data_IF_878787886154
#
_entry.id   IF_878787886154
#
_cell.length_a   1.000
_cell.length_b   1.000
_cell.length_c   1.000
_cell.angle_alpha   90.00
_cell.angle_beta   90.00
_cell.angle_gamma   90.00
#
_symmetry.space_group_name_H-M   'P 1'
#
loop_
_entity.id
_entity.type
_entity.pdbx_description
1 polymer ?
#
# COMPACT_ATOMS: atom_id res chain seq x y z
N UNK A 1 2.88 18.73 5.05
CA UNK A 1 2.49 17.48 4.19
C UNK A 1 3.75 16.84 4.74
N UNK A 2 5.16 16.40 4.61
CA UNK A 2 6.59 16.68 4.76
C UNK A 2 7.00 17.09 5.48
N UNK A 3 6.76 19.13 5.76
CA UNK A 3 8.02 19.67 6.11
C UNK A 3 9.06 19.84 5.22
N UNK A 4 9.28 19.39 3.75
CA UNK A 4 10.22 19.29 3.40
C UNK A 4 9.63 19.63 1.43
N UNK A 5 9.08 21.09 1.40
CA UNK A 5 8.55 20.89 -0.17
C UNK A 5 9.53 21.03 -1.44
N UNK A 6 10.83 20.72 -1.06
CA UNK A 6 11.62 20.54 -1.98
C UNK A 6 12.02 19.44 -2.14
N UNK A 7 11.35 18.16 -1.74
CA UNK A 7 11.77 16.58 -2.35
C UNK A 7 10.14 16.65 -3.24
N UNK A 8 9.20 17.45 -3.48
CA UNK A 8 8.42 17.18 -4.62
C UNK A 8 8.53 18.16 -5.41
N UNK A 9 9.53 18.71 -5.69
CA UNK A 9 10.00 19.73 -6.72
C UNK A 9 10.34 18.73 -7.86
N UNK A 10 11.05 17.54 -7.24
CA UNK A 10 12.10 16.51 -8.38
C UNK A 10 10.94 15.72 -8.50
N UNK A 11 9.86 15.21 -7.63
CA UNK A 11 9.19 13.91 -6.69
C UNK A 11 8.63 13.51 -8.74
N UNK A 12 8.71 12.34 -8.82
CA UNK A 12 7.83 11.79 -9.75
C UNK A 12 6.87 10.80 -9.55
N UNK A 13 5.49 10.47 -10.22
CA UNK A 13 4.18 9.83 -9.76
C UNK A 13 4.48 8.77 -10.64
N UNK A 14 4.39 7.53 -10.04
CA UNK A 14 4.06 6.13 -9.88
C UNK A 14 2.69 5.76 -9.91
N UNK A 15 1.63 4.82 -11.17
CA UNK A 15 0.74 4.69 -11.16
C UNK A 15 1.43 3.23 -11.22
N UNK A 16 0.54 2.40 -10.32
CA UNK A 16 -0.01 1.04 -10.19
C UNK A 16 -0.49 0.18 -10.66
N UNK A 17 -1.42 -0.53 -10.81
CA UNK A 17 -2.68 -1.67 -11.21
C UNK A 17 -2.14 -2.63 -10.43
N UNK A 18 -2.76 -3.12 -9.23
CA UNK A 18 -2.46 -4.11 -8.63
C UNK A 18 -4.10 -5.29 -8.74
N UNK A 19 -3.61 -6.52 -8.58
CA UNK A 19 -4.99 -7.57 -8.51
C UNK A 19 -4.20 -8.80 -7.70
N UNK A 20 -4.93 -8.82 -6.34
CA UNK A 20 -4.11 -9.61 -5.54
C UNK A 20 -5.14 -10.61 -5.28
N UNK A 21 -4.72 -12.01 -5.80
CA UNK A 21 -5.25 -13.37 -5.68
C UNK A 21 -5.21 -14.21 -5.04
N UNK A 22 -6.06 -15.05 -4.30
CA UNK A 22 -5.64 -16.41 -3.59
C UNK A 22 -4.74 -16.50 -2.71
N UNK A 23 -4.30 -16.83 -1.86
CA UNK A 23 -2.99 -16.73 -0.73
C UNK A 23 -2.41 -15.69 -1.22
N UNK A 24 -2.78 -14.41 -1.29
CA UNK A 24 -1.54 -13.09 -1.32
C UNK A 24 -1.78 -12.91 0.37
N UNK A 25 -0.36 -12.36 0.49
CA UNK A 25 -0.52 -11.76 2.09
C UNK A 25 0.78 -10.78 1.57
N UNK A 26 1.24 -10.01 2.96
CA UNK A 26 2.28 -9.09 2.64
C UNK A 26 2.78 -8.53 3.86
N UNK A 27 4.04 -9.45 4.54
CA UNK A 27 4.44 -9.46 5.55
C UNK A 27 4.19 -7.69 5.98
N UNK A 28 4.03 -7.10 7.41
CA UNK A 28 4.18 -6.18 8.28
C UNK A 28 5.49 -5.20 7.79
N UNK A 29 5.24 -3.79 7.27
CA UNK A 29 6.82 -3.22 6.31
C UNK A 29 6.72 -2.01 6.81
N UNK A 30 7.35 -1.57 6.06
CA UNK A 30 7.64 -0.08 5.85
C UNK A 30 8.03 0.17 4.32
N UNK A 31 7.60 0.99 3.79
CA UNK A 31 8.11 1.38 1.97
C UNK A 31 9.56 2.11 2.32
N UNK A 32 10.27 2.12 1.45
CA UNK A 32 11.29 2.64 0.63
C UNK A 32 11.05 4.17 1.33
N UNK A 33 12.88 4.30 1.58
CA UNK A 33 12.71 6.00 1.69
C UNK A 33 12.31 6.93 0.72
N UNK A 34 12.53 6.58 -0.56
CA UNK A 34 12.36 6.79 -1.75
C UNK A 34 10.87 7.00 -1.94
N UNK A 35 10.06 6.26 -1.66
CA UNK A 35 8.87 6.59 -1.23
C UNK A 35 8.33 7.99 -0.39
N UNK A 36 7.91 9.20 -1.18
CA UNK A 36 7.81 10.64 -0.42
C UNK A 36 6.13 10.45 0.37
N UNK A 37 5.04 9.96 -1.27
CA UNK A 37 3.57 9.39 -0.20
C UNK A 37 3.15 8.34 -1.07
N UNK A 38 2.77 7.25 -0.20
CA UNK A 38 2.14 6.15 -0.81
C UNK A 38 0.57 6.50 -0.63
N UNK A 39 -0.08 5.89 -1.89
CA UNK A 39 -1.62 5.52 -1.56
C UNK A 39 -1.90 4.51 -2.08
N UNK A 40 -3.23 3.96 -1.88
CA UNK A 40 -3.70 2.83 -2.65
C UNK A 40 -5.16 3.57 -2.41
N UNK A 41 -6.16 2.63 -3.34
CA UNK A 41 -7.25 3.03 -3.88
C UNK A 41 -7.81 1.19 -4.03
N UNK A 42 -9.07 1.24 -3.30
CA UNK A 42 -9.52 -0.16 -3.70
C UNK A 42 -10.45 0.05 -4.74
N UNK A 43 -10.55 -0.77 -6.19
CA UNK A 43 -11.31 -0.51 -7.12
C UNK A 43 -12.22 -1.21 -7.62
N UNK A 44 -12.51 -2.19 -6.69
CA UNK A 44 -13.47 -3.72 -6.73
C UNK A 44 -14.90 -2.90 -6.43
N UNK A 45 -15.64 -3.61 -7.77
CA UNK A 45 -17.34 -3.17 -7.94
C UNK A 45 -17.98 -3.41 -6.69
N UNK A 46 -17.49 -4.58 -6.23
CA UNK A 46 -17.84 -4.92 -4.81
C UNK A 46 -17.28 -5.43 -3.68
N UNK A 47 -17.20 -4.13 -2.87
CA UNK A 47 -15.82 -5.30 -1.63
C UNK A 47 -16.63 -4.98 -0.18
N UNK A 48 -17.13 -6.12 0.20
CA UNK A 48 -18.31 -6.41 1.39
C UNK A 48 -17.00 -6.93 2.32
N UNK A 49 -16.28 -7.60 2.16
CA UNK A 49 -15.47 -8.04 3.26
C UNK A 49 -14.23 -7.04 3.71
N UNK A 50 -14.46 -6.09 4.52
CA UNK A 50 -13.92 -5.35 5.38
C UNK A 50 -12.35 -5.60 5.80
N UNK A 51 -12.61 -7.25 6.21
CA UNK A 51 -11.07 -7.87 7.14
C UNK A 51 -10.13 -7.32 5.78
N UNK A 52 -10.43 -7.60 4.14
CA UNK A 52 -9.40 -8.01 3.58
C UNK A 52 -9.20 -6.73 3.03
N UNK A 53 -8.71 -4.94 3.58
CA UNK A 53 -8.21 -4.13 3.59
C UNK A 53 -6.97 -4.42 4.17
N UNK A 54 -6.01 -3.52 4.09
CA UNK A 54 -4.60 -3.43 4.40
C UNK A 54 -5.05 -3.13 6.11
N UNK A 55 -3.68 -3.92 6.72
CA UNK A 55 -3.66 -3.59 8.31
C UNK A 55 -2.47 -2.25 8.52
N UNK A 56 -2.79 -1.48 9.21
CA UNK A 56 -1.88 -1.21 10.03
C UNK A 56 -1.61 -1.59 11.14
N UNK A 57 0.12 -1.24 11.51
CA UNK A 57 0.63 -1.84 12.22
C UNK A 57 1.00 -0.99 13.03
N UNK A 58 1.81 -0.81 14.65
CA UNK A 58 2.17 -0.47 15.53
C UNK A 58 3.88 -1.40 15.67
N UNK A 59 5.39 -0.30 15.98
CA UNK A 59 6.30 -0.51 16.05
C UNK A 59 6.32 -2.04 16.41
N UNK A 60 5.59 -2.68 17.48
CA UNK A 60 5.94 -4.28 17.70
C UNK A 60 5.10 -4.93 16.42
N UNK A 61 4.99 -4.11 15.61
CA UNK A 61 4.16 -5.12 14.59
C UNK A 61 2.52 -5.38 14.71
N UNK A 62 1.75 -5.32 15.54
CA UNK A 62 0.45 -5.32 16.01
C UNK A 62 -0.45 -4.69 15.37
N UNK A 63 -1.38 -5.00 15.01
CA UNK A 63 -2.36 -4.74 14.02
C UNK A 63 -3.47 -3.69 14.60
N UNK A 64 -3.26 -2.58 14.73
CA UNK A 64 -3.86 -1.58 15.62
C UNK A 64 -5.60 -0.93 14.69
N UNK A 65 -5.35 -1.09 13.17
CA UNK A 65 -6.41 -0.99 12.21
C UNK A 65 -6.06 -1.69 11.43
N UNK A 66 -7.15 -2.11 10.55
CA UNK A 66 -7.38 -2.43 9.37
C UNK A 66 -7.79 -1.10 8.50
N UNK A 67 -7.55 -1.01 7.09
CA UNK A 67 -8.49 -0.20 5.78
C UNK A 67 -9.59 -0.73 6.08
N UNK A 68 -11.13 -0.36 5.76
CA UNK A 68 -11.74 -1.19 5.08
C UNK A 68 -11.66 -0.93 3.46
N UNK A 69 -12.01 -2.98 3.41
CA UNK A 69 -11.71 -3.43 1.55
C UNK A 69 -13.21 -2.58 1.22
N UNK A 70 -12.90 -1.61 0.73
CA UNK A 70 -14.58 -0.84 0.29
C UNK A 70 -14.12 -0.37 -1.13
N UNK A 71 -15.41 -0.19 -2.04
CA UNK A 71 -15.27 0.51 -3.39
C UNK A 71 -14.47 1.84 -3.14
N UNK A 72 -13.87 2.49 -4.22
CA UNK A 72 -13.46 4.15 -3.73
C UNK A 72 -12.62 4.44 -2.76
N UNK A 73 -12.60 3.33 -1.62
CA UNK A 73 -11.84 3.20 -0.37
C UNK A 73 -10.50 3.27 -0.54
N UNK A 74 -9.48 3.85 0.50
CA UNK A 74 -8.43 3.34 0.38
C UNK A 74 -7.63 4.81 1.30
N UNK A 75 -6.30 4.85 1.04
CA UNK A 75 -5.18 5.28 2.32
C UNK A 75 -4.50 5.69 1.65
N UNK A 76 -4.35 7.07 2.40
CA UNK A 76 -2.60 7.59 2.25
C UNK A 76 -1.79 8.23 3.21
N UNK A 77 -0.50 8.27 2.91
CA UNK A 77 0.06 8.54 4.01
C UNK A 77 1.70 8.81 3.26
N UNK A 78 2.06 9.35 3.94
CA UNK A 78 4.00 10.28 3.76
C UNK A 78 4.84 9.73 4.64
N UNK A 79 5.61 9.33 4.29
CA UNK A 79 6.85 9.18 4.92
C UNK A 79 7.38 7.90 5.50
N UNK A 80 8.53 7.13 5.25
CA UNK A 80 8.63 5.82 5.54
C UNK A 80 8.23 4.80 6.37
N UNK A 81 8.30 5.22 7.66
CA UNK A 81 7.74 4.85 9.12
C UNK A 81 6.46 4.65 9.26
N UNK A 82 5.90 4.01 8.65
CA UNK A 82 4.43 3.93 8.47
C UNK A 82 4.48 2.07 8.02
N UNK A 83 3.89 1.02 9.26
CA UNK A 83 4.27 -0.25 9.12
C UNK A 83 2.79 -0.32 8.94
N UNK A 84 2.49 -1.20 7.45
CA UNK A 84 1.46 -2.09 7.08
C UNK A 84 1.99 -3.38 6.35
N UNK A 85 0.70 -4.04 5.93
CA UNK A 85 1.28 -5.07 5.56
C UNK A 85 -0.86 -5.84 5.24
N UNK A 86 -0.50 -6.92 4.80
CA UNK A 86 -1.84 -8.09 4.80
C UNK A 86 -1.20 -9.35 5.75
N UNK A 87 -2.30 -9.51 6.56
CA UNK A 87 -2.15 -10.70 7.42
C UNK A 87 -1.91 -12.04 6.54
N UNK A 88 -1.07 -12.95 6.62
CA UNK A 88 -1.43 -14.32 6.20
C UNK A 88 -2.31 -15.15 6.91
N UNK A 89 -3.14 -15.74 6.06
CA UNK A 89 -4.42 -16.58 6.34
C UNK A 89 -5.53 -15.98 6.44
N UNK A 90 -5.71 -14.64 5.38
CA UNK A 90 -6.81 -14.15 5.34
C UNK A 90 -7.57 -14.43 3.77
N UNK A 91 -8.72 -15.14 3.85
CA UNK A 91 -9.72 -15.72 2.68
C UNK A 91 -10.00 -15.04 1.64
N UNK A 92 -9.06 -14.58 0.39
CA UNK A 92 -9.56 -13.88 -0.88
C UNK A 92 -10.36 -14.41 -1.53
N UNK A 93 -11.56 -14.54 -1.12
CA UNK A 93 -12.91 -15.04 -2.34
C UNK A 93 -12.99 -13.89 -3.49
N UNK A 94 -12.77 -12.83 -3.63
CA UNK A 94 -12.96 -12.14 -4.86
C UNK A 94 -11.06 -11.36 -5.03
N UNK A 95 -11.03 -10.89 -6.03
CA UNK A 95 -9.62 -10.72 -6.14
C UNK A 95 -9.72 -9.14 -5.74
N UNK A 96 -8.39 -8.41 -5.01
CA UNK A 96 -8.49 -7.52 -4.47
C UNK A 96 -7.76 -6.76 -5.04
N UNK A 97 -8.55 -6.07 -6.32
CA UNK A 97 -8.36 -4.80 -7.01
C UNK A 97 -7.78 -3.45 -6.74
N UNK A 98 -6.65 -2.82 -6.66
CA UNK A 98 -6.45 -1.55 -6.84
C UNK A 98 -5.39 -0.71 -7.30
N UNK A 99 -5.65 0.62 -7.21
CA UNK A 99 -4.72 1.67 -8.17
C UNK A 99 -3.84 1.78 -6.97
N UNK A 100 -2.45 2.26 -6.98
CA UNK A 100 -1.36 2.32 -5.99
C UNK A 100 -1.13 3.86 -7.26
N UNK A 101 -0.78 5.06 -6.07
CA UNK A 101 0.01 6.60 -6.84
C UNK A 101 1.00 6.65 -5.47
N UNK A 102 2.01 6.86 -6.48
CA UNK A 102 2.93 6.93 -5.14
C UNK A 102 3.53 8.59 -5.48
N UNK A 103 4.10 9.11 -5.14
CA UNK A 103 5.37 9.65 -4.87
C UNK A 103 6.65 9.31 -4.60
N UNK A 104 7.58 9.42 -5.68
CA UNK A 104 8.87 8.94 -5.56
C UNK A 104 9.95 9.47 -5.80
N UNK A 105 11.00 9.23 -5.63
CA UNK A 105 12.63 10.25 -5.91
C UNK A 105 13.54 9.70 -7.02
N UNK A 106 12.85 8.73 -7.49
CA UNK A 106 13.50 7.95 -8.92
C UNK A 106 12.26 8.05 -10.02
N UNK A 107 12.86 8.03 -11.33
CA UNK A 107 12.08 8.10 -12.66
C UNK A 107 11.70 6.71 -13.29
N UNK A 108 12.77 5.67 -13.05
CA UNK A 108 12.57 4.32 -13.65
C UNK A 108 11.96 3.20 -12.62
N UNK A 109 12.26 1.96 -12.49
CA UNK A 109 11.25 0.92 -11.92
C UNK A 109 12.25 1.05 -10.30
N UNK A 110 11.45 0.65 -9.50
CA UNK A 110 11.68 0.18 -8.25
C UNK A 110 13.01 0.16 -7.72
N UNK A 111 14.09 0.77 -7.44
CA UNK A 111 15.89 0.32 -7.03
C UNK A 111 15.39 -0.41 -6.08
N UNK A 112 15.08 -1.31 -5.85
CA UNK A 112 15.47 -3.19 -4.95
C UNK A 112 14.26 -4.01 -5.46
N UNK A 113 14.35 -4.80 -5.38
CA UNK A 113 13.05 -6.17 -5.53
C UNK A 113 12.82 -6.14 -4.03
N UNK A 114 11.99 -5.18 -2.99
CA UNK A 114 11.26 -5.51 -2.02
C UNK A 114 9.77 -6.01 -2.39
N UNK A 115 9.12 -5.05 -2.94
CA UNK A 115 7.84 -5.56 -3.53
C UNK A 115 7.47 -6.83 -3.89
N UNK A 116 8.76 -7.70 -4.68
CA UNK A 116 8.50 -8.59 -5.15
C UNK A 116 7.87 -10.04 -4.41
N UNK A 117 7.39 -9.87 -3.37
CA UNK A 117 6.06 -11.03 -3.14
C UNK A 117 4.56 -10.81 -3.24
N UNK A 118 4.47 -9.14 -4.07
CA UNK A 118 3.28 -9.13 -4.44
C UNK A 118 3.24 -9.62 -5.90
N UNK A 119 2.46 -10.41 -5.52
CA UNK A 119 1.73 -11.39 -6.90
C UNK A 119 0.18 -11.72 -7.26
#
# INVERSE_FOLDING_TARGET
MTGNTNNFEDAYIRLEVLNDTEGFYLKPHCDIPEKLISSLIYVNETAEDVSLGTDLNNENLEIVKTVPFYHNYGYIFHGPNKWHGMSEGKEIQVERRGIQLNYVTFETDWPVNEYHSRK
#
